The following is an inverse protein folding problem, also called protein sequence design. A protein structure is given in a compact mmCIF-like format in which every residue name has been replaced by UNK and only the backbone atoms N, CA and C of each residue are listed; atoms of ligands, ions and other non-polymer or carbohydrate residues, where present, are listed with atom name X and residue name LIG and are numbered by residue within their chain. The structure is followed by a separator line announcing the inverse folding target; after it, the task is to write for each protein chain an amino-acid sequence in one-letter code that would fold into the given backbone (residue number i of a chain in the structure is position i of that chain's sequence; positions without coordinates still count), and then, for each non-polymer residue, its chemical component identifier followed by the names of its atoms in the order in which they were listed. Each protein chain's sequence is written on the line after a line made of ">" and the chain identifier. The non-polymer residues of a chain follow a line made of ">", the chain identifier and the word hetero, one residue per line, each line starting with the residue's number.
data_IF_178632652841
#
_entry.id   IF_178632652841
#
_cell.length_a   1.000
_cell.length_b   1.000
_cell.length_c   1.000
_cell.angle_alpha   90.00
_cell.angle_beta   90.00
_cell.angle_gamma   90.00
#
_symmetry.space_group_name_H-M   'P 1'
#
loop_
_entity.id
_entity.type
_entity.pdbx_description
1 polymer ?
#
# COMPACT_ATOMS: atom_id res chain seq x y z
N UNK A 1 20.61 -31.13 -0.26
CA UNK A 1 20.13 -30.53 1.09
C UNK A 1 19.67 -31.38 2.16
N UNK A 2 20.73 -31.85 3.06
CA UNK A 2 20.53 -33.13 3.91
C UNK A 2 19.59 -33.01 5.10
N UNK A 3 19.11 -31.74 5.82
CA UNK A 3 18.66 -31.15 6.25
C UNK A 3 18.65 -29.24 6.83
N UNK A 4 17.79 -28.99 7.57
CA UNK A 4 18.02 -27.12 7.96
C UNK A 4 17.66 -27.58 9.49
N UNK A 5 18.84 -26.88 10.22
CA UNK A 5 19.62 -26.65 11.52
C UNK A 5 18.63 -25.52 12.12
N UNK A 6 18.83 -24.40 11.19
CA UNK A 6 18.11 -22.91 12.08
C UNK A 6 17.78 -21.83 10.95
N UNK A 7 16.94 -21.39 11.00
CA UNK A 7 16.29 -20.23 10.10
C UNK A 7 16.53 -18.91 10.42
N UNK A 8 17.30 -17.90 9.72
CA UNK A 8 17.97 -16.36 10.46
C UNK A 8 17.03 -15.20 9.89
N UNK A 9 16.03 -14.36 10.41
CA UNK A 9 15.67 -13.55 10.37
C UNK A 9 16.17 -12.41 11.03
N UNK A 10 16.27 -10.78 10.27
CA UNK A 10 15.72 -9.51 11.00
C UNK A 10 14.99 -9.20 12.38
N UNK A 11 15.58 -9.15 13.05
CA UNK A 11 14.63 -8.66 14.53
C UNK A 11 14.89 -7.56 14.93
N UNK A 12 13.37 -6.97 15.55
CA UNK A 12 14.11 -5.55 16.60
C UNK A 12 14.59 -6.30 17.59
N UNK A 13 15.32 -6.20 18.75
CA UNK A 13 15.88 -6.33 19.84
C UNK A 13 16.01 -5.12 20.85
N UNK A 14 15.05 -5.49 22.06
CA UNK A 14 15.22 -4.59 23.40
C UNK A 14 15.84 -5.24 24.66
N UNK A 15 17.04 -4.38 25.30
CA UNK A 15 17.22 -4.91 26.27
C UNK A 15 16.50 -4.81 27.33
N UNK A 16 16.50 -5.61 28.42
CA UNK A 16 15.61 -5.86 29.07
C UNK A 16 15.14 -4.85 30.32
N UNK A 17 16.09 -4.47 30.87
CA UNK A 17 16.26 -3.19 31.32
C UNK A 17 15.68 -1.54 31.14
N UNK A 18 16.31 -1.34 29.55
CA UNK A 18 15.72 -0.54 28.60
C UNK A 18 14.05 -0.73 28.97
N UNK A 19 13.36 -1.80 28.28
CA UNK A 19 12.60 -2.18 27.80
C UNK A 19 11.23 -1.69 29.75
N UNK A 20 11.97 -2.18 30.72
CA UNK A 20 11.40 -1.86 32.39
C UNK A 20 11.26 -0.13 32.31
N UNK A 21 12.12 0.47 31.47
CA UNK A 21 11.89 2.11 31.67
C UNK A 21 10.98 2.74 30.96
N UNK A 22 9.95 3.58 31.27
CA UNK A 22 8.48 3.88 30.74
C UNK A 22 9.31 4.52 29.63
N UNK A 23 10.17 5.70 29.38
CA UNK A 23 10.59 6.26 28.28
C UNK A 23 11.26 5.89 27.41
N UNK A 24 12.00 5.02 27.45
CA UNK A 24 12.76 4.14 26.64
C UNK A 24 11.91 3.29 26.12
N UNK A 25 11.06 2.91 26.45
CA UNK A 25 9.98 1.85 26.00
C UNK A 25 9.06 2.90 25.53
N UNK A 26 8.95 3.53 25.48
CA UNK A 26 8.11 4.40 24.63
C UNK A 26 8.57 4.74 22.83
N UNK A 27 10.08 5.25 23.13
CA UNK A 27 10.83 5.06 21.94
C UNK A 27 11.19 4.14 21.02
N UNK A 28 11.12 2.50 22.18
CA UNK A 28 11.31 1.48 21.43
C UNK A 28 10.09 1.20 20.47
N UNK A 29 9.17 1.29 21.14
CA UNK A 29 7.82 1.03 20.64
C UNK A 29 7.25 1.86 18.93
N UNK A 30 7.89 3.35 19.40
CA UNK A 30 7.97 3.76 18.21
C UNK A 30 9.01 3.54 17.42
N UNK A 31 10.11 3.00 17.16
CA UNK A 31 11.04 2.53 16.34
C UNK A 31 10.54 1.09 15.71
N UNK A 32 9.96 0.49 16.29
CA UNK A 32 8.78 -1.08 16.55
C UNK A 32 7.92 -0.55 15.36
N UNK A 33 7.11 0.54 15.80
CA UNK A 33 5.70 0.87 14.94
C UNK A 33 6.36 1.57 13.32
N UNK A 34 7.76 1.98 13.37
CA UNK A 34 7.83 2.92 12.08
C UNK A 34 8.81 1.82 11.30
N UNK A 35 9.67 0.64 11.78
CA UNK A 35 9.86 -0.31 11.30
C UNK A 35 8.68 -1.26 10.62
N UNK A 36 8.13 -1.82 11.11
CA UNK A 36 6.90 -2.66 10.66
C UNK A 36 5.99 -1.59 9.82
N UNK A 37 5.32 -0.41 9.41
CA UNK A 37 5.14 0.61 8.81
C UNK A 37 5.73 0.67 7.50
N UNK A 38 7.13 0.37 7.26
CA UNK A 38 8.05 -0.01 6.27
C UNK A 38 7.97 -1.49 5.57
N UNK A 39 8.00 -2.15 6.11
CA UNK A 39 7.61 -3.60 6.14
C UNK A 39 5.96 -4.00 5.34
N UNK A 40 5.26 -3.61 5.97
CA UNK A 40 3.68 -3.07 5.61
C UNK A 40 3.80 -2.52 3.90
N UNK A 41 4.68 -1.46 3.76
CA UNK A 41 4.54 -0.33 2.59
C UNK A 41 5.70 -1.59 1.79
N UNK A 42 6.73 -2.12 2.40
CA UNK A 42 7.30 -2.97 0.95
C UNK A 42 6.15 -4.25 0.60
N UNK A 43 6.45 -4.18 -0.95
CA UNK A 43 5.52 -4.99 -1.83
C UNK A 43 4.18 -3.88 -2.31
N UNK A 44 4.10 -2.92 -1.71
CA UNK A 44 2.92 -1.94 -2.01
C UNK A 44 3.41 -0.74 -2.34
N UNK A 45 1.77 0.02 -3.41
CA UNK A 45 2.15 1.22 -4.41
C UNK A 45 0.73 1.50 -4.18
N UNK A 46 1.07 2.72 -4.31
CA UNK A 46 0.10 4.10 -4.57
C UNK A 46 -0.44 4.04 -6.31
N UNK A 47 -1.54 4.05 -5.98
CA UNK A 47 -2.00 4.28 -7.47
C UNK A 47 -3.12 5.39 -7.37
N UNK A 48 -2.94 6.71 -8.64
CA UNK A 48 -3.78 7.06 -8.78
C UNK A 48 -4.37 7.40 -9.72
N UNK A 49 -5.61 7.60 -10.70
CA UNK A 49 -6.00 7.77 -12.11
C UNK A 49 -7.18 8.38 -12.11
N UNK A 50 -7.65 8.63 -13.46
CA UNK A 50 -8.96 9.69 -13.66
C UNK A 50 -9.78 8.49 -14.14
N UNK A 51 -10.56 9.03 -14.22
CA UNK A 51 -11.78 7.50 -15.38
C UNK A 51 -12.76 8.54 -15.32
N UNK A 52 -14.01 8.00 -16.23
CA UNK A 52 -15.26 8.67 -16.44
C UNK A 52 -16.44 8.23 -15.38
N UNK A 53 -16.96 8.76 -14.98
CA UNK A 53 -18.22 8.41 -13.92
C UNK A 53 -18.85 7.36 -14.05
N UNK A 54 -19.05 7.41 -15.17
CA UNK A 54 -19.96 6.16 -16.08
C UNK A 54 -19.60 5.15 -15.93
N UNK A 55 -18.24 5.11 -16.55
CA UNK A 55 -17.34 3.65 -16.29
C UNK A 55 -16.59 2.96 -14.62
N UNK A 56 -16.61 3.97 -13.88
CA UNK A 56 -16.25 3.58 -12.32
C UNK A 56 -16.93 2.48 -11.88
N UNK A 57 -18.21 2.38 -12.01
CA UNK A 57 -19.04 1.28 -11.49
C UNK A 57 -18.71 -0.31 -12.04
N UNK A 58 -18.11 -0.29 -13.52
CA UNK A 58 -17.67 -1.25 -13.94
C UNK A 58 -15.91 -1.96 -13.64
N UNK A 59 -15.43 -0.95 -13.40
CA UNK A 59 -14.11 -0.99 -13.08
C UNK A 59 -13.97 -0.92 -11.82
N UNK A 60 -14.65 -0.87 -10.93
CA UNK A 60 -14.98 -1.65 -8.89
C UNK A 60 -14.92 -3.08 -9.74
N UNK A 61 -16.12 -3.11 -10.14
CA UNK A 61 -16.75 -4.69 -10.43
C UNK A 61 -15.46 -5.99 -11.16
N UNK A 62 -14.82 -5.02 -12.06
CA UNK A 62 -13.70 -5.93 -12.73
C UNK A 62 -12.00 -6.32 -11.98
N UNK A 63 -12.56 -4.99 -10.85
CA UNK A 63 -10.70 -4.97 -10.47
C UNK A 63 -10.96 -4.53 -8.85
N UNK A 64 -11.70 -5.65 -8.40
CA UNK A 64 -11.41 -5.98 -6.51
C UNK A 64 -10.19 -5.71 -5.97
N UNK A 65 -9.03 -5.61 -6.67
CA UNK A 65 -7.93 -4.85 -6.05
C UNK A 65 -7.56 -3.67 -5.80
N UNK A 66 -8.54 -2.85 -6.16
CA UNK A 66 -9.21 -1.18 -5.94
C UNK A 66 -10.26 -1.29 -4.70
N UNK A 67 -9.71 -2.18 -3.81
CA UNK A 67 -11.10 -2.19 -2.80
C UNK A 67 -11.08 -1.02 -2.22
N UNK A 68 -12.03 -0.08 -1.43
CA UNK A 68 -12.59 1.15 -1.16
C UNK A 68 -11.41 1.94 -1.23
N UNK A 69 -11.61 2.45 -3.12
CA UNK A 69 -10.67 3.97 -3.11
C UNK A 69 -11.27 4.77 -2.92
N UNK A 70 -10.35 5.74 -2.31
CA UNK A 70 -10.73 7.55 -2.33
C UNK A 70 -11.41 7.37 -3.63
N UNK A 71 -12.34 8.29 -4.19
CA UNK A 71 -12.76 8.63 -5.37
C UNK A 71 -13.22 10.28 -5.24
N UNK A 72 -12.82 11.24 -5.30
CA UNK A 72 -12.70 12.31 -6.05
C UNK A 72 -13.38 12.81 -6.77
N UNK A 73 -14.68 14.22 -6.72
CA UNK A 73 -14.91 14.54 -8.09
C UNK A 73 -13.51 15.60 -8.89
N UNK A 74 -13.36 15.54 -9.67
CA UNK A 74 -12.79 17.23 -10.73
C UNK A 74 -13.31 17.87 -11.16
N UNK A 75 -12.70 19.05 -11.53
CA UNK A 75 -13.56 19.78 -12.14
C UNK A 75 -14.52 19.76 -12.99
N UNK A 76 -14.19 18.65 -14.25
CA UNK A 76 -15.28 18.50 -14.83
C UNK A 76 -16.05 17.05 -14.11
N UNK A 77 -17.62 17.09 -14.04
CA UNK A 77 -18.56 16.66 -13.39
C UNK A 77 -18.23 15.47 -14.25
N UNK A 78 -17.97 15.01 -15.15
CA UNK A 78 -17.97 13.53 -16.11
C UNK A 78 -16.85 12.53 -15.61
N UNK A 79 -15.62 13.38 -14.62
CA UNK A 79 -14.53 12.72 -14.37
C UNK A 79 -14.24 12.68 -13.01
N UNK A 80 -13.54 11.58 -12.77
CA UNK A 80 -13.25 11.27 -11.42
C UNK A 80 -11.59 10.87 -11.32
N UNK A 81 -10.89 11.09 -10.49
CA UNK A 81 -10.15 10.94 -9.61
C UNK A 81 -10.08 9.50 -8.95
N UNK A 82 -9.75 8.56 -9.23
CA UNK A 82 -9.46 7.11 -8.04
C UNK A 82 -8.13 6.87 -7.80
N UNK A 83 -8.33 7.54 -6.33
CA UNK A 83 -6.33 6.95 -5.96
C UNK A 83 -7.04 5.35 -4.86
N UNK A 84 -5.59 4.55 -4.80
CA UNK A 84 -5.90 3.17 -3.73
C UNK A 84 -4.43 2.82 -3.49
N UNK A 85 -4.37 2.08 -2.77
CA UNK A 85 -3.09 1.43 -2.18
C UNK A 85 -3.20 -0.26 -2.96
N UNK A 86 -2.53 -0.78 -3.86
CA UNK A 86 -2.30 -2.28 -4.21
C UNK A 86 -1.16 -3.01 -4.06
N UNK A 87 -1.08 -4.08 -4.49
CA UNK A 87 0.10 -4.70 -4.39
C UNK A 87 1.04 -4.63 -5.49
N UNK A 88 2.05 -4.41 -5.46
CA UNK A 88 2.77 -4.06 -6.59
C UNK A 88 3.15 -5.22 -7.74
N UNK A 89 2.43 -6.37 -7.27
CA UNK A 89 2.55 -7.78 -8.26
C UNK A 89 1.36 -7.10 -9.45
N UNK A 90 0.44 -6.95 -8.57
CA UNK A 90 -1.15 -6.78 -9.35
C UNK A 90 -0.91 -5.65 -10.14
N UNK A 91 -0.09 -4.22 -9.48
CA UNK A 91 -0.35 -2.77 -10.58
C UNK A 91 0.17 -3.12 -11.88
N UNK A 92 1.19 -4.35 -12.08
CA UNK A 92 1.89 -4.94 -13.45
C UNK A 92 0.44 -5.11 -14.23
N UNK A 93 -0.78 -5.98 -13.84
CA UNK A 93 -1.31 -6.23 -14.81
C UNK A 93 -2.65 -5.27 -14.75
N UNK A 94 -2.89 -4.61 -13.72
CA UNK A 94 -3.88 -3.62 -13.43
C UNK A 94 -4.22 -2.04 -14.25
N UNK A 95 -2.93 -1.71 -14.35
CA UNK A 95 -2.35 -0.42 -15.49
C UNK A 95 -2.85 -0.08 -17.04
N UNK A 96 -2.35 -1.85 -17.52
CA UNK A 96 -3.08 -2.23 -19.12
C UNK A 96 -4.55 -2.34 -19.17
N UNK A 97 -4.96 -2.85 -17.76
CA UNK A 97 -6.53 -3.45 -17.79
C UNK A 97 -7.35 -2.01 -17.93
N UNK A 98 -6.68 -0.96 -16.83
CA UNK A 98 -7.72 0.15 -16.74
C UNK A 98 -7.29 1.40 -18.18
N UNK A 99 -6.13 0.90 -18.24
CA UNK A 99 -6.15 2.01 -19.64
C UNK A 99 -6.96 1.53 -21.01
N UNK A 100 -7.16 0.32 -20.79
CA UNK A 100 -8.12 -0.42 -22.11
C UNK A 100 -9.55 0.22 -21.55
N UNK A 101 -9.58 0.04 -20.06
CA UNK A 101 -11.01 0.85 -19.92
C UNK A 101 -11.19 2.20 -19.94
N UNK A 102 -10.43 3.09 -20.69
CA UNK A 102 -10.12 4.69 -20.85
C UNK A 102 -9.85 5.31 -19.23
N UNK A 103 -9.03 4.44 -18.64
CA UNK A 103 -8.89 5.28 -17.54
C UNK A 103 -7.40 6.04 -18.11
N UNK A 104 -7.00 8.02 -17.82
CA UNK A 104 -6.28 8.39 -17.68
C UNK A 104 -5.69 9.27 -16.91
N UNK A 105 -4.35 9.53 -17.24
CA UNK A 105 -3.69 9.99 -16.20
C UNK A 105 -2.97 9.20 -14.38
N UNK A 106 -2.71 7.52 -15.35
CA UNK A 106 -2.18 6.78 -13.92
C UNK A 106 -0.77 7.10 -13.89
N UNK A 107 -0.65 7.29 -12.59
CA UNK A 107 0.38 7.23 -11.70
C UNK A 107 0.67 6.08 -10.54
N UNK A 108 1.50 5.59 -10.58
CA UNK A 108 2.14 4.83 -9.93
C UNK A 108 3.40 5.17 -9.12
N UNK A 109 3.15 5.35 -7.85
CA UNK A 109 4.51 6.36 -6.84
C UNK A 109 4.75 5.00 -5.92
N UNK A 110 5.83 4.75 -5.15
CA UNK A 110 6.57 3.94 -4.09
C UNK A 110 5.77 4.49 -2.68
N UNK A 111 5.40 3.46 -2.23
CA UNK A 111 4.90 3.57 -0.53
C UNK A 111 6.45 3.73 0.66
N UNK A 112 6.28 4.61 1.37
CA UNK A 112 7.50 4.22 2.24
C UNK A 112 7.23 3.97 3.21
N UNK A 113 6.29 4.40 3.88
CA UNK A 113 5.43 3.49 5.51
C UNK A 113 4.14 3.60 5.14
N UNK A 114 3.54 2.17 5.52
CA UNK A 114 2.12 1.97 5.80
C UNK A 114 1.56 1.80 6.95
N UNK A 115 0.83 2.87 7.70
CA UNK A 115 0.40 2.84 9.20
C UNK A 115 -0.62 2.12 9.00
N UNK A 116 -1.27 0.72 9.57
CA UNK A 116 -2.38 0.37 9.94
C UNK A 116 -3.47 0.80 10.77
#
# INVERSE_FOLDING_TARGET
>A
IVDVLMETNTVLIANKEAWANPEKRSKIESISLMLDAALQADGKVGLKLNIERSKLADALKQMPALRNPTVSSLADEAWVAVETVIEKRVSRDLIPALKAMGAEGIVEYPLNKVVP
#
